data_IF_232259310400
#
_entry.id   IF_232259310400
#
_cell.length_a   1.000
_cell.length_b   1.000
_cell.length_c   1.000
_cell.angle_alpha   90.00
_cell.angle_beta   90.00
_cell.angle_gamma   90.00
#
_symmetry.space_group_name_H-M   'P 1'
#
loop_
_entity.id
_entity.type
_entity.pdbx_description
1 polymer ?
#
# COMPACT_ATOMS: atom_id res chain seq x y z
N UNK A 1 8.91 11.84 78.48
CA UNK A 1 10.17 10.18 78.41
C UNK A 1 11.67 11.05 78.53
N UNK A 2 12.04 10.67 79.85
CA UNK A 2 13.79 10.73 79.77
C UNK A 2 14.17 9.26 79.40
N UNK A 3 14.97 8.83 78.39
CA UNK A 3 15.74 7.83 77.86
C UNK A 3 16.75 7.78 79.20
N UNK A 4 16.81 6.67 79.83
CA UNK A 4 17.80 6.66 80.80
C UNK A 4 18.91 5.64 81.03
N UNK A 5 18.99 5.51 79.52
CA UNK A 5 19.94 4.02 79.07
C UNK A 5 21.27 4.33 77.77
N UNK A 6 22.18 4.05 77.98
CA UNK A 6 22.78 3.79 76.51
C UNK A 6 21.87 2.86 75.41
N UNK A 7 21.67 1.75 75.66
CA UNK A 7 20.83 1.11 75.30
C UNK A 7 19.49 1.69 74.59
N UNK A 8 18.71 2.43 75.10
CA UNK A 8 17.49 3.07 74.72
C UNK A 8 17.95 4.24 73.46
N UNK A 9 19.17 5.05 73.79
CA UNK A 9 19.56 6.03 72.70
C UNK A 9 19.90 5.11 71.37
N UNK A 10 20.21 3.92 71.51
CA UNK A 10 20.92 3.04 70.20
C UNK A 10 19.48 2.61 70.12
N UNK A 11 18.85 1.91 70.49
CA UNK A 11 17.31 1.49 69.48
C UNK A 11 16.44 2.97 69.33
N UNK A 12 16.62 3.99 69.99
CA UNK A 12 15.98 5.12 69.67
C UNK A 12 16.90 5.70 67.99
N UNK A 13 17.98 5.72 68.06
CA UNK A 13 18.44 5.87 66.70
C UNK A 13 18.82 4.67 65.19
N UNK A 14 18.54 3.54 66.15
CA UNK A 14 18.11 2.55 65.06
C UNK A 14 16.77 2.62 64.56
N UNK A 15 15.83 3.11 65.55
CA UNK A 15 14.47 3.22 65.00
C UNK A 15 13.79 4.59 64.03
N UNK A 16 14.57 5.24 64.56
CA UNK A 16 14.43 6.23 63.31
C UNK A 16 15.29 6.43 62.16
N UNK A 17 16.59 5.39 62.19
CA UNK A 17 17.06 4.77 60.70
C UNK A 17 16.39 4.13 60.16
N UNK A 18 15.67 3.25 60.51
CA UNK A 18 14.79 2.05 59.70
C UNK A 18 13.45 2.73 59.45
N UNK A 19 13.04 3.74 60.12
CA UNK A 19 11.82 4.78 59.93
C UNK A 19 12.56 5.96 58.60
N UNK A 20 13.51 6.25 58.57
CA UNK A 20 14.09 6.90 57.32
C UNK A 20 14.03 6.19 56.07
N UNK A 21 14.84 4.90 56.29
CA UNK A 21 14.89 3.83 55.12
C UNK A 21 13.48 3.20 54.68
N UNK A 22 12.36 3.24 55.21
CA UNK A 22 11.37 3.12 55.21
C UNK A 22 10.79 3.97 53.95
N UNK A 23 10.92 5.58 55.37
CA UNK A 23 9.99 6.35 53.85
C UNK A 23 10.86 6.82 52.31
N UNK A 24 12.12 6.51 52.37
CA UNK A 24 12.65 6.37 51.32
C UNK A 24 12.67 5.06 50.46
N UNK A 25 12.14 3.83 51.08
CA UNK A 25 11.60 2.67 50.37
C UNK A 25 10.31 3.28 49.77
N UNK A 26 9.37 3.89 50.33
CA UNK A 26 8.05 4.72 49.82
C UNK A 26 7.85 5.77 49.17
N UNK A 27 8.85 6.35 49.13
CA UNK A 27 9.19 8.05 48.28
C UNK A 27 9.81 6.83 46.94
N UNK A 28 10.48 6.35 46.99
CA UNK A 28 11.08 5.42 45.77
C UNK A 28 10.29 4.42 45.17
N UNK A 29 9.53 3.69 45.73
CA UNK A 29 8.11 2.97 45.09
C UNK A 29 7.49 4.09 44.42
N UNK A 30 6.97 5.20 45.35
CA UNK A 30 5.60 6.10 44.66
C UNK A 30 6.42 6.61 43.36
N UNK A 31 7.72 7.27 43.34
CA UNK A 31 8.41 7.37 41.92
C UNK A 31 8.10 6.62 40.92
N UNK A 32 8.44 5.42 41.42
CA UNK A 32 8.40 3.77 40.04
C UNK A 32 7.30 4.08 39.46
N UNK A 33 5.90 3.75 40.40
CA UNK A 33 4.91 3.73 40.45
C UNK A 33 4.58 5.07 39.43
N UNK A 34 4.97 6.13 39.22
CA UNK A 34 4.40 7.46 38.34
C UNK A 34 5.48 7.54 37.29
N UNK A 35 6.56 7.24 37.08
CA UNK A 35 7.16 6.87 35.97
C UNK A 35 7.40 5.49 35.41
N UNK A 36 6.93 4.45 36.25
CA UNK A 36 7.33 2.74 34.93
C UNK A 36 5.98 2.51 34.96
N UNK A 37 4.75 2.54 36.09
CA UNK A 37 3.66 2.08 35.75
C UNK A 37 2.16 3.19 36.07
N UNK A 38 2.61 4.08 35.25
CA UNK A 38 1.59 5.24 34.92
C UNK A 38 0.55 5.08 33.77
N UNK A 39 -0.23 5.50 32.97
CA UNK A 39 -1.08 5.17 31.97
C UNK A 39 -0.23 5.24 30.75
N UNK A 40 0.70 6.34 30.55
CA UNK A 40 1.68 6.49 29.44
C UNK A 40 2.38 5.24 29.57
N UNK A 41 3.04 4.54 30.33
CA UNK A 41 3.67 2.96 30.25
C UNK A 41 2.64 1.97 29.54
N UNK A 42 1.58 2.49 29.79
CA UNK A 42 0.77 1.06 29.44
C UNK A 42 0.47 1.44 27.71
N UNK A 43 0.64 2.89 27.35
CA UNK A 43 0.37 2.93 25.90
C UNK A 43 1.72 2.67 25.38
N UNK A 44 2.71 3.19 25.86
CA UNK A 44 4.06 2.71 25.33
C UNK A 44 4.28 1.03 25.31
N UNK A 45 3.50 0.61 26.21
CA UNK A 45 4.25 -0.66 26.08
C UNK A 45 3.29 -1.75 24.60
N UNK A 46 2.48 -0.94 24.80
CA UNK A 46 1.31 -1.06 23.27
C UNK A 46 2.02 -0.89 21.62
N UNK A 47 2.55 0.33 21.69
CA UNK A 47 3.12 0.79 20.44
C UNK A 47 4.88 -0.26 20.49
N UNK A 48 5.24 -0.80 21.93
CA UNK A 48 6.39 -1.71 21.65
C UNK A 48 5.91 -3.12 21.19
N UNK A 49 5.12 -3.41 21.62
CA UNK A 49 4.34 -4.78 21.17
C UNK A 49 4.04 -4.52 19.31
N UNK A 50 3.11 -3.90 19.13
CA UNK A 50 2.56 -3.28 17.65
C UNK A 50 4.57 -3.32 16.80
N UNK A 51 5.23 -2.29 17.41
CA UNK A 51 6.95 -2.35 16.61
C UNK A 51 7.27 -4.06 16.73
N UNK A 52 7.45 -4.59 17.37
CA UNK A 52 7.72 -6.19 17.55
C UNK A 52 6.69 -7.18 16.80
N UNK A 53 5.58 -6.46 16.25
CA UNK A 53 4.66 -7.29 15.60
C UNK A 53 3.86 -8.72 16.41
N UNK A 54 4.14 -8.20 17.63
CA UNK A 54 3.30 -8.92 18.53
C UNK A 54 2.14 -9.09 19.08
N UNK A 55 1.17 -9.28 18.05
CA UNK A 55 -0.26 -9.24 17.81
C UNK A 55 -1.07 -9.45 19.06
N UNK A 56 -0.62 -10.70 19.90
CA UNK A 56 -1.23 -11.21 21.01
C UNK A 56 -0.89 -10.33 22.27
N UNK A 57 -0.03 -9.52 21.75
CA UNK A 57 0.39 -8.51 23.02
C UNK A 57 -0.09 -7.04 23.02
N UNK A 58 0.10 -6.99 22.21
CA UNK A 58 -0.86 -5.91 21.82
C UNK A 58 -2.70 -5.82 22.10
N UNK A 59 -3.30 -6.73 21.53
CA UNK A 59 -4.65 -7.01 21.68
C UNK A 59 -4.58 -6.87 23.06
N UNK A 60 -3.78 -7.67 23.69
CA UNK A 60 -3.82 -7.91 24.69
C UNK A 60 -3.71 -6.55 26.04
N UNK A 61 -2.68 -5.74 25.62
CA UNK A 61 -2.98 -4.27 26.42
C UNK A 61 -3.97 -3.57 25.91
N UNK A 62 -4.19 -3.80 24.27
CA UNK A 62 -5.44 -2.83 24.45
C UNK A 62 -6.64 -3.22 25.07
N UNK A 63 -7.06 -4.16 24.98
CA UNK A 63 -8.41 -4.89 25.37
C UNK A 63 -9.84 -4.96 25.18
N UNK A 64 -9.42 -4.78 23.60
CA UNK A 64 -10.55 -4.35 22.73
C UNK A 64 -10.79 -5.88 22.00
N UNK A 65 -11.75 -5.97 21.62
CA UNK A 65 -12.70 -7.41 21.11
C UNK A 65 -12.23 -7.31 19.37
N UNK A 66 -12.20 -8.11 18.84
CA UNK A 66 -11.64 -7.98 17.35
C UNK A 66 -13.38 -8.19 16.39
N UNK A 67 -13.87 -7.25 15.68
CA UNK A 67 -15.10 -7.59 15.08
C UNK A 67 -15.10 -8.68 14.08
N UNK A 68 -16.22 -8.74 13.97
CA UNK A 68 -16.28 -9.94 12.97
C UNK A 68 -16.11 -9.93 11.25
N UNK A 69 -14.42 -9.91 11.34
CA UNK A 69 -13.72 -9.04 9.90
C UNK A 69 -12.26 -10.69 10.46
N UNK A 70 -11.66 -10.49 9.04
CA UNK A 70 -10.16 -10.88 8.53
C UNK A 70 -9.35 -10.06 10.27
N UNK A 71 -8.37 -11.05 10.65
CA UNK A 71 -7.55 -10.91 12.04
C UNK A 71 -5.89 -10.39 10.89
N UNK A 72 -6.19 -10.48 9.60
CA UNK A 72 -4.66 -10.74 8.83
C UNK A 72 -3.63 -9.69 9.14
N UNK A 73 -4.19 -8.54 9.65
CA UNK A 73 -3.46 -7.56 10.11
C UNK A 73 -3.15 -7.22 11.44
N UNK A 74 -3.19 -8.01 12.40
CA UNK A 74 -3.35 -8.14 13.66
C UNK A 74 -2.07 -8.90 14.51
N UNK A 75 -1.25 -9.19 13.59
CA UNK A 75 0.38 -9.84 13.78
C UNK A 75 1.52 -9.86 12.49
N UNK A 76 2.49 -10.08 13.36
CA UNK A 76 3.34 -10.12 12.27
C UNK A 76 3.96 -9.19 11.87
N UNK A 77 4.27 -9.60 10.33
CA UNK A 77 5.09 -8.33 9.47
C UNK A 77 3.68 -7.56 9.30
N UNK A 78 2.74 -7.68 9.05
CA UNK A 78 1.96 -6.47 8.53
C UNK A 78 1.25 -5.91 10.04
N UNK A 79 1.93 -6.08 11.11
CA UNK A 79 1.48 -5.18 11.83
C UNK A 79 2.60 -3.96 12.18
N UNK A 80 3.98 -4.56 12.10
CA UNK A 80 4.92 -4.12 11.98
C UNK A 80 5.15 -2.56 11.25
N UNK A 81 4.21 -2.81 9.74
CA UNK A 81 4.31 -2.30 8.75
C UNK A 81 3.20 -0.93 8.96
N UNK A 82 2.16 -1.23 9.78
CA UNK A 82 0.74 -0.43 10.03
C UNK A 82 1.65 0.75 10.78
N UNK A 83 2.68 0.78 11.83
CA UNK A 83 3.86 2.00 12.46
C UNK A 83 4.67 1.98 11.40
N UNK A 84 5.19 1.60 10.71
CA UNK A 84 6.72 2.03 9.72
C UNK A 84 6.43 3.66 9.32
N UNK A 85 5.22 4.13 8.89
CA UNK A 85 4.91 5.60 8.68
C UNK A 85 4.87 6.18 9.38
N UNK A 86 4.94 6.29 10.64
CA UNK A 86 4.91 7.02 12.00
C UNK A 86 5.84 7.77 12.51
N UNK A 87 6.37 8.63 12.86
CA UNK A 87 7.35 9.33 12.90
C UNK A 87 6.83 10.27 13.77
N UNK A 88 8.17 10.58 14.53
CA UNK A 88 8.07 11.26 15.94
C UNK A 88 7.01 11.21 16.74
N UNK A 89 6.78 9.84 17.52
CA UNK A 89 5.85 9.32 18.00
C UNK A 89 6.06 9.39 19.58
N UNK A 90 5.50 10.39 20.45
CA UNK A 90 5.64 10.71 21.60
C UNK A 90 4.60 10.81 22.49
N UNK A 91 4.37 10.76 23.94
CA UNK A 91 3.35 11.00 24.76
C UNK A 91 3.20 12.54 24.65
N UNK A 92 2.45 12.84 24.48
CA UNK A 92 2.24 14.81 24.34
C UNK A 92 1.40 14.99 25.92
N UNK A 93 0.60 14.24 26.16
CA UNK A 93 -0.16 14.96 27.59
C UNK A 93 -0.31 13.63 28.11
N UNK A 94 -0.46 13.67 29.43
CA UNK A 94 -1.67 12.58 30.28
C UNK A 94 -2.30 13.69 31.50
N UNK A 95 -3.61 13.36 31.09
CA UNK A 95 -4.67 13.97 31.76
C UNK A 95 -5.10 12.97 32.59
N UNK A 96 -5.61 13.22 34.30
CA UNK A 96 -6.47 12.26 35.29
C UNK A 96 -7.34 12.61 35.26
N UNK A 97 -8.40 12.27 35.47
CA UNK A 97 -9.91 12.35 36.51
C UNK A 97 -10.13 13.19 37.64
N UNK A 98 -10.72 13.36 38.38
CA UNK A 98 -10.29 14.38 39.48
C UNK A 98 -9.94 13.22 40.94
N UNK A 99 -10.93 11.99 40.62
CA UNK A 99 -10.67 10.91 41.48
C UNK A 99 -9.72 10.24 41.26
N UNK A 100 -8.73 9.86 39.91
CA UNK A 100 -7.97 9.58 39.79
C UNK A 100 -7.61 8.20 39.28
N UNK A 101 -9.18 7.84 39.18
CA UNK A 101 -9.31 6.68 39.03
C UNK A 101 -9.53 6.52 36.84
N UNK A 102 -9.51 7.12 36.26
CA UNK A 102 -9.44 7.58 34.60
C UNK A 102 -8.07 8.41 34.02
N UNK A 103 -8.02 8.30 33.22
CA UNK A 103 -6.95 8.98 32.45
C UNK A 103 -6.88 9.08 30.81
N UNK A 104 -6.56 10.23 30.39
CA UNK A 104 -6.19 10.06 28.80
C UNK A 104 -4.63 10.50 28.52
N UNK A 105 -4.57 9.73 27.66
CA UNK A 105 -3.15 9.90 27.18
C UNK A 105 -3.11 9.95 25.76
N UNK A 106 -2.56 11.58 25.54
CA UNK A 106 -2.67 11.84 23.99
C UNK A 106 -1.42 11.69 23.44
N UNK A 107 -0.78 10.93 22.62
CA UNK A 107 0.24 10.53 22.16
C UNK A 107 0.36 11.87 20.50
N UNK A 108 1.35 12.39 20.40
CA UNK A 108 1.77 12.83 19.12
C UNK A 108 2.48 12.41 18.32
N UNK A 109 2.35 12.15 17.06
CA UNK A 109 2.98 11.87 15.79
C UNK A 109 2.96 11.99 14.72
N UNK A 110 3.50 12.09 13.98
CA UNK A 110 3.76 12.77 12.47
C UNK A 110 3.40 11.76 11.31
N UNK A 111 2.22 11.63 10.56
CA UNK A 111 1.80 10.72 9.39
C UNK A 111 1.31 11.69 7.99
N UNK A 112 2.12 11.10 7.49
CA UNK A 112 1.99 11.76 5.92
C UNK A 112 2.58 13.14 5.94
N UNK A 113 3.84 13.36 6.78
CA UNK A 113 4.26 14.92 6.92
C UNK A 113 3.07 15.69 7.55
N UNK A 114 2.14 15.21 7.93
CA UNK A 114 1.09 16.02 8.99
C UNK A 114 1.19 15.81 10.04
N UNK A 115 0.97 16.87 11.87
CA UNK A 115 1.09 16.31 12.51
C UNK A 115 -0.34 15.96 13.24
N UNK A 116 -0.59 14.56 13.45
CA UNK A 116 -1.50 14.05 14.03
C UNK A 116 -1.55 13.73 15.76
N UNK A 117 -2.82 13.43 16.45
CA UNK A 117 -2.53 12.88 17.86
C UNK A 117 -3.74 11.94 18.31
N UNK A 118 -3.71 11.28 19.12
CA UNK A 118 -4.36 9.83 19.35
C UNK A 118 -4.76 9.92 20.76
N UNK A 119 -5.59 9.84 21.38
CA UNK A 119 -6.12 10.09 22.48
C UNK A 119 -6.83 8.49 23.13
N UNK A 120 -5.84 8.16 24.05
CA UNK A 120 -6.12 6.85 24.65
C UNK A 120 -7.28 6.93 25.77
N UNK A 121 -8.15 6.52 25.99
CA UNK A 121 -8.68 6.16 27.38
C UNK A 121 -8.05 4.87 28.23
N UNK A 122 -8.38 5.68 29.51
CA UNK A 122 -7.63 4.40 30.27
C UNK A 122 -8.92 4.45 31.83
N UNK A 123 -8.54 3.43 32.24
CA UNK A 123 -9.29 2.85 33.86
C UNK A 123 -8.32 2.16 34.62
N UNK A 124 -8.19 2.28 36.23
CA UNK A 124 -7.63 1.89 37.04
C UNK A 124 -7.95 0.61 37.15
N UNK A 125 -7.54 -0.76 37.75
CA UNK A 125 -7.77 -1.74 37.13
C UNK A 125 -7.54 -2.59 38.40
N UNK A 126 -6.31 -1.56 39.10
CA UNK A 126 -5.97 -2.12 40.70
C UNK A 126 -4.73 -1.87 41.01
N UNK A 127 -3.76 -2.52 41.66
CA UNK A 127 -2.36 -2.19 41.76
C UNK A 127 -1.99 -3.64 42.51
N UNK A 128 -0.42 -3.45 42.24
CA UNK A 128 0.13 -5.19 41.83
C UNK A 128 0.87 -4.74 43.30
N UNK A 129 0.92 -5.57 43.82
CA UNK A 129 1.63 -5.63 45.34
C UNK A 129 1.08 -4.43 46.74
N UNK A 130 -0.25 -3.52 46.11
CA UNK A 130 -0.55 -2.67 46.91
C UNK A 130 0.05 -1.05 46.76
N UNK A 131 1.17 -1.26 45.78
CA UNK A 131 1.81 0.18 45.23
C UNK A 131 1.90 0.82 43.76
N UNK A 132 1.68 -0.46 43.11
CA UNK A 132 1.76 -0.23 41.86
C UNK A 132 0.63 -0.32 40.84
N UNK A 133 -0.04 0.72 40.48
CA UNK A 133 -0.68 0.78 39.79
C UNK A 133 -1.40 0.45 38.62
N UNK A 134 -2.43 -0.55 38.64
CA UNK A 134 -2.79 -1.09 36.93
C UNK A 134 -3.61 -0.58 36.82
N UNK A 135 -3.31 0.00 35.26
CA UNK A 135 -3.91 0.58 34.13
C UNK A 135 -4.30 -0.52 32.70
N UNK A 136 -5.62 -0.27 32.16
CA UNK A 136 -6.56 -0.53 31.76
C UNK A 136 -6.63 0.12 30.67
N UNK A 137 -6.27 -0.18 29.15
CA UNK A 137 -6.72 0.63 27.81
C UNK A 137 -8.37 0.36 28.02
N UNK A 138 -9.20 0.92 27.55
CA UNK A 138 -10.61 1.34 27.44
C UNK A 138 -11.17 1.36 25.98
N UNK A 139 -10.41 0.24 25.06
CA UNK A 139 -10.58 -0.01 24.00
C UNK A 139 -11.86 -0.64 23.85
N UNK A 140 -13.24 -0.71 23.63
CA UNK A 140 -13.91 -1.13 23.32
C UNK A 140 -13.77 -2.48 21.71
N UNK A 141 -13.81 -2.21 20.66
CA UNK A 141 -13.83 -2.53 19.54
C UNK A 141 -12.38 -2.54 18.44
N UNK A 142 -11.77 -3.58 17.92
CA UNK A 142 -10.54 -2.39 17.01
C UNK A 142 -11.46 -2.01 15.52
N UNK A 143 -11.03 -1.06 15.40
CA UNK A 143 -11.38 -0.70 13.49
C UNK A 143 -11.27 -1.59 12.54
N UNK A 144 -12.03 -0.90 11.57
CA UNK A 144 -11.86 -1.87 10.78
C UNK A 144 -11.35 -1.29 9.38
N UNK A 145 -10.62 -1.91 8.65
CA UNK A 145 -10.28 -1.05 6.72
C UNK A 145 -10.79 -2.47 5.98
N UNK A 146 -11.55 -1.84 4.77
CA UNK A 146 -12.27 -2.46 3.74
C UNK A 146 -11.24 -2.67 2.91
N UNK A 147 -10.76 -3.35 1.92
CA UNK A 147 -10.65 -3.33 0.55
C UNK A 147 -11.40 -3.58 0.00
N UNK A 148 -11.53 -3.35 -1.64
CA UNK A 148 -12.45 -3.60 -2.14
C UNK A 148 -11.79 -3.78 -3.77
N UNK A 149 -12.14 -4.77 -4.61
CA UNK A 149 -11.54 -5.13 -5.79
C UNK A 149 -13.19 -5.56 -6.96
N UNK A 150 -12.31 -4.60 -7.80
CA UNK A 150 -13.48 -5.21 -9.11
C UNK A 150 -12.90 -6.28 -9.79
N UNK A 151 -11.89 -6.80 -10.13
CA UNK A 151 -11.63 -7.88 -11.17
C UNK A 151 -10.91 -9.38 -10.10
N UNK A 152 -10.07 -9.04 -9.29
CA UNK A 152 -9.23 -10.05 -8.39
C UNK A 152 -9.26 -10.05 -7.08
N UNK A 153 -9.60 -11.51 -7.19
CA UNK A 153 -9.99 -12.18 -5.72
C UNK A 153 -8.71 -11.83 -4.64
N UNK A 154 -7.29 -10.95 -4.85
CA UNK A 154 -6.55 -11.04 -3.94
C UNK A 154 -5.87 -9.04 -3.90
N UNK A 155 -5.72 -9.25 -2.64
CA UNK A 155 -4.47 -7.78 -2.93
C UNK A 155 -3.39 -7.72 -2.17
N UNK A 156 -2.33 -6.78 -1.98
CA UNK A 156 -1.43 -6.61 -0.92
C UNK A 156 -1.87 -5.61 -0.30
N UNK A 157 -2.09 -6.16 1.63
CA UNK A 157 -2.43 -4.96 2.53
C UNK A 157 -0.70 -5.30 3.38
N UNK A 158 -0.19 -3.88 3.24
CA UNK A 158 0.92 -3.90 4.42
C UNK A 158 1.78 -5.03 4.05
N UNK A 159 2.15 -5.39 2.95
CA UNK A 159 3.51 -6.43 2.28
C UNK A 159 2.73 -7.86 2.64
N UNK A 160 1.48 -7.92 3.23
CA UNK A 160 0.50 -9.28 3.29
C UNK A 160 -0.35 -9.44 2.29
N UNK A 161 -0.36 -11.05 0.99
CA UNK A 161 -1.23 -11.06 0.53
C UNK A 161 -2.60 -11.47 1.03
N UNK A 162 -3.56 -10.96 1.29
CA UNK A 162 -4.85 -11.45 1.03
C UNK A 162 -6.07 -11.55 -0.26
N UNK A 163 -6.88 -12.50 0.44
CA UNK A 163 -8.08 -12.90 -0.36
C UNK A 163 -8.92 -12.06 -0.33
N UNK A 164 -9.81 -11.16 -1.75
CA UNK A 164 -10.37 -10.63 -1.74
C UNK A 164 -12.15 -11.02 -1.87
N UNK A 165 -12.42 -11.82 -1.22
CA UNK A 165 -13.61 -12.74 -1.61
C UNK A 165 -15.08 -11.86 -1.74
N UNK A 166 -15.76 -12.39 -3.07
CA UNK A 166 -16.88 -11.26 -3.41
C UNK A 166 -16.42 -9.89 -3.60
N UNK A 167 -15.27 -9.67 -3.78
CA UNK A 167 -15.02 -8.40 -4.52
C UNK A 167 -15.11 -7.30 -3.38
N UNK A 168 -15.40 -8.02 -2.29
CA UNK A 168 -14.88 -6.55 -1.12
C UNK A 168 -14.34 -7.59 0.35
N UNK A 169 -13.64 -7.16 1.17
CA UNK A 169 -13.08 -7.84 2.45
C UNK A 169 -12.96 -6.85 3.63
N UNK A 170 -13.36 -7.09 4.91
CA UNK A 170 -12.88 -5.96 5.87
C UNK A 170 -11.67 -6.73 6.72
N UNK A 171 -10.83 -6.07 7.03
CA UNK A 171 -9.60 -6.44 7.98
C UNK A 171 -9.51 -5.51 9.00
N UNK A 172 -9.64 -6.23 10.58
CA UNK A 172 -9.81 -5.67 11.56
C UNK A 172 -8.53 -4.68 12.01
N UNK A 173 -7.58 -4.15 12.32
CA UNK A 173 -6.56 -3.18 12.47
C UNK A 173 -6.43 -2.65 13.73
N UNK A 174 -5.49 -2.35 14.51
CA UNK A 174 -4.46 -1.44 15.72
C UNK A 174 -5.02 0.09 15.00
N UNK A 175 -4.85 0.67 16.08
CA UNK A 175 -4.94 2.10 15.64
C UNK A 175 -3.95 3.02 16.87
N UNK A 176 -2.97 4.14 16.61
CA UNK A 176 -2.71 4.80 15.04
C UNK A 176 -1.88 3.70 14.40
N UNK A 177 -2.30 4.15 12.87
CA UNK A 177 -1.54 3.12 11.92
C UNK A 177 -2.29 3.50 10.41
N UNK A 178 -1.26 3.49 9.57
CA UNK A 178 -1.47 2.97 8.01
C UNK A 178 -1.76 2.00 7.50
N UNK A 179 -2.62 1.55 6.32
CA UNK A 179 -2.97 0.32 6.02
C UNK A 179 -2.89 0.70 4.14
N UNK A 180 -1.87 0.26 3.76
CA UNK A 180 -1.80 0.44 2.26
C UNK A 180 -1.78 -0.66 1.42
N UNK A 181 -3.12 -1.03 0.37
CA UNK A 181 -3.15 -1.96 -0.68
C UNK A 181 -2.58 -1.57 -1.79
N UNK A 182 -1.95 -2.60 -2.17
CA UNK A 182 -1.80 -2.64 -3.80
C UNK A 182 -2.11 -4.06 -4.49
N UNK A 183 -1.73 -3.86 -5.55
CA UNK A 183 -1.88 -5.38 -6.58
C UNK A 183 -1.02 -5.32 -7.69
N UNK A 184 -0.14 -6.14 -7.95
CA UNK A 184 0.51 -6.11 -9.00
C UNK A 184 0.70 -7.80 -9.76
N UNK A 185 0.37 -7.87 -10.72
CA UNK A 185 0.49 -9.41 -11.61
C UNK A 185 1.34 -8.55 -13.05
N UNK A 186 1.32 -9.87 -13.77
CA UNK A 186 1.90 -10.22 -14.95
C UNK A 186 1.10 -9.16 -16.48
N UNK A 187 -0.59 -9.35 -15.74
CA UNK A 187 -1.37 -8.43 -16.89
C UNK A 187 -1.79 -7.16 -16.17
N UNK A 188 -1.77 -7.06 -14.52
CA UNK A 188 -2.73 -5.86 -14.10
C UNK A 188 -1.48 -5.91 -12.95
N UNK A 189 -1.72 -4.08 -12.90
CA UNK A 189 -1.26 -3.22 -11.86
C UNK A 189 -2.75 -2.44 -11.43
N UNK A 190 -2.40 -1.86 -9.91
CA UNK A 190 -3.15 -0.97 -9.56
C UNK A 190 -2.33 0.35 -8.88
N UNK A 191 -2.80 1.13 -8.69
CA UNK A 191 -1.83 2.44 -7.48
C UNK A 191 -2.10 2.12 -6.59
N UNK A 192 -1.15 2.33 -5.49
CA UNK A 192 -1.51 2.32 -4.12
C UNK A 192 -2.84 2.89 -3.34
N UNK A 193 -3.24 2.41 -2.75
CA UNK A 193 -4.54 3.44 -1.52
C UNK A 193 -4.02 3.41 -0.18
N UNK A 194 -4.04 3.99 -0.12
CA UNK A 194 -3.79 4.22 2.15
C UNK A 194 -5.10 4.67 2.66
N UNK A 195 -4.76 3.75 3.55
CA UNK A 195 -5.71 4.57 4.67
C UNK A 195 -5.33 4.34 5.72
N UNK A 196 -5.18 5.70 6.54
CA UNK A 196 -5.02 6.21 7.76
C UNK A 196 -6.10 5.78 8.79
N UNK A 197 -5.61 5.19 9.80
CA UNK A 197 -6.40 4.95 10.95
C UNK A 197 -6.20 5.55 12.61
N UNK A 198 -6.23 6.60 12.66
CA UNK A 198 -5.75 7.35 13.91
C UNK A 198 -6.96 7.21 15.44
N UNK A 199 -7.91 6.60 15.39
CA UNK A 199 -8.35 6.45 16.57
C UNK A 199 -9.38 5.25 16.39
N UNK A 200 -10.01 4.63 18.07
CA UNK A 200 -10.77 3.17 18.21
C UNK A 200 -12.22 3.45 17.07
N UNK A 201 -12.74 4.50 17.25
CA UNK A 201 -14.18 4.89 16.96
C UNK A 201 -13.82 5.43 15.56
N UNK A 202 -13.28 5.70 14.64
CA UNK A 202 -13.19 5.85 13.65
C UNK A 202 -14.06 5.41 12.28
N UNK A 203 -14.96 5.73 11.83
CA UNK A 203 -15.68 4.90 10.81
C UNK A 203 -14.79 4.01 9.89
N UNK A 204 -15.23 2.73 9.16
CA UNK A 204 -14.10 2.19 8.24
C UNK A 204 -14.02 2.87 7.08
N UNK A 205 -12.75 3.20 6.69
CA UNK A 205 -12.25 3.12 5.43
C UNK A 205 -12.41 2.49 4.32
N UNK A 206 -12.14 2.59 3.08
CA UNK A 206 -12.34 1.35 2.03
C UNK A 206 -11.45 1.83 1.32
N UNK A 207 -10.91 0.95 0.54
CA UNK A 207 -9.07 1.18 -0.40
C UNK A 207 -9.94 0.30 -1.55
N UNK A 208 -9.95 1.27 -2.72
CA UNK A 208 -10.75 1.11 -3.96
C UNK A 208 -9.28 0.28 -4.89
N UNK A 209 -9.41 -0.74 -5.19
CA UNK A 209 -8.46 -1.67 -6.13
C UNK A 209 -8.71 -1.22 -7.35
N UNK A 210 -8.38 -0.31 -8.23
CA UNK A 210 -9.18 -0.38 -9.33
C UNK A 210 -7.61 -0.78 -10.41
N UNK A 211 -7.41 -2.12 -11.14
CA UNK A 211 -6.91 -2.50 -12.01
C UNK A 211 -6.93 -1.80 -13.43
N UNK A 212 -5.33 -1.90 -13.92
CA UNK A 212 -5.03 -0.84 -15.03
C UNK A 212 -4.15 -2.38 -15.69
N UNK A 213 -3.79 -1.87 -17.02
CA UNK A 213 -3.06 -2.89 -17.52
C UNK A 213 -1.37 -2.49 -17.30
N UNK A 214 -0.33 -4.22 -16.73
CA UNK A 214 0.24 -3.43 -15.95
C UNK A 214 1.88 -3.02 -17.10
N UNK A 215 2.88 -2.50 -16.56
CA UNK A 215 3.86 -2.06 -17.35
C UNK A 215 4.83 -2.92 -18.48
N UNK A 216 4.74 -4.62 -17.45
CA UNK A 216 5.10 -5.70 -18.67
C UNK A 216 3.65 -6.13 -19.60
N UNK A 217 2.87 -6.37 -18.98
CA UNK A 217 1.57 -6.14 -20.23
C UNK A 217 1.41 -4.78 -21.72
N UNK A 218 1.88 -3.87 -21.18
CA UNK A 218 2.11 -2.59 -21.72
C UNK A 218 3.29 -2.94 -22.74
N UNK A 219 4.33 -3.27 -22.60
CA UNK A 219 5.58 -3.86 -23.81
C UNK A 219 5.30 -4.93 -24.40
N UNK A 220 4.70 -5.54 -23.78
CA UNK A 220 4.50 -6.97 -24.43
C UNK A 220 3.39 -6.78 -25.72
N UNK A 221 2.50 -5.77 -25.40
CA UNK A 221 2.05 -5.54 -26.61
C UNK A 221 2.14 -4.76 -27.79
N UNK A 222 3.55 -3.44 -26.96
CA UNK A 222 4.20 -2.66 -28.13
C UNK A 222 4.84 -3.92 -28.76
N UNK A 223 5.50 -4.38 -28.26
CA UNK A 223 6.49 -5.78 -28.70
C UNK A 223 5.96 -6.41 -29.87
N UNK A 224 4.43 -6.71 -29.26
CA UNK A 224 3.93 -7.58 -30.64
C UNK A 224 3.37 -6.98 -31.34
N UNK A 225 3.01 -5.62 -31.75
CA UNK A 225 2.92 -4.71 -32.79
C UNK A 225 4.15 -4.10 -33.54
N UNK A 226 5.31 -4.02 -32.81
CA UNK A 226 6.60 -3.93 -33.37
C UNK A 226 7.20 -5.30 -34.09
N UNK A 227 7.01 -6.05 -33.62
CA UNK A 227 7.23 -7.78 -34.50
C UNK A 227 6.27 -7.89 -35.88
N UNK A 228 4.82 -7.53 -35.47
CA UNK A 228 3.99 -7.48 -36.76
C UNK A 228 4.07 -6.70 -37.83
N UNK A 229 4.36 -5.29 -37.71
CA UNK A 229 4.69 -4.45 -38.60
C UNK A 229 6.11 -4.38 -39.19
N UNK A 230 7.05 -4.83 -38.23
CA UNK A 230 8.52 -5.52 -39.37
C UNK A 230 8.44 -6.58 -40.06
N UNK A 231 7.47 -7.77 -39.90
CA UNK A 231 6.93 -8.92 -40.66
C UNK A 231 6.54 -7.86 -42.32
N UNK A 232 5.24 -6.79 -41.72
CA UNK A 232 5.14 -6.31 -42.86
C UNK A 232 6.11 -5.72 -43.83
N UNK A 233 6.83 -4.85 -43.56
CA UNK A 233 7.88 -4.42 -43.78
C UNK A 233 8.95 -4.97 -44.88
N UNK A 234 9.01 -6.96 -44.45
CA UNK A 234 9.56 -7.51 -45.32
C UNK A 234 8.53 -7.60 -46.72
N UNK A 235 7.25 -7.55 -46.45
CA UNK A 235 6.97 -8.01 -47.94
C UNK A 235 6.97 -7.18 -49.02
N UNK A 236 8.08 -7.56 -49.97
CA UNK A 236 8.00 -7.01 -51.71
C UNK A 236 6.57 -6.86 -51.99
N UNK A 237 5.79 -5.94 -51.60
CA UNK A 237 4.60 -5.73 -52.12
C UNK A 237 3.79 -4.02 -52.11
N UNK A 238 3.55 -2.93 -52.71
CA UNK A 238 2.78 -2.01 -52.30
C UNK A 238 1.56 -2.09 -51.69
N UNK A 239 0.84 -3.61 -51.68
CA UNK A 239 -0.47 -3.85 -51.03
C UNK A 239 0.35 -5.22 -50.10
N UNK A 240 1.07 -4.84 -49.14
CA UNK A 240 1.56 -5.85 -48.30
C UNK A 240 -0.11 -6.32 -47.68
N UNK A 241 0.05 -7.63 -47.20
CA UNK A 241 -1.24 -8.43 -46.78
C UNK A 241 -1.15 -7.90 -45.53
N UNK A 242 -2.25 -8.04 -44.96
CA UNK A 242 -2.77 -8.06 -43.60
C UNK A 242 -2.12 -7.14 -42.92
N UNK A 243 -1.71 -5.75 -43.32
CA UNK A 243 -0.48 -4.95 -43.09
C UNK A 243 -1.66 -2.98 -43.40
N UNK A 244 -1.43 -2.26 -41.93
CA UNK A 244 -1.79 -1.01 -41.88
C UNK A 244 -1.66 0.14 -43.18
N UNK A 245 -0.87 -0.37 -43.78
CA UNK A 245 -0.19 0.63 -45.07
C UNK A 245 -0.06 0.15 -46.54
N UNK A 246 -0.69 0.83 -47.05
CA UNK A 246 -0.26 0.95 -48.54
C UNK A 246 0.32 1.74 -49.97
N UNK A 247 0.32 1.68 -50.34
CA UNK A 247 0.93 2.44 -51.70
C UNK A 247 0.27 2.12 -52.87
N UNK A 248 -1.20 3.32 -53.21
CA UNK A 248 -1.15 3.50 -54.65
C UNK A 248 -0.65 3.96 -55.51
N UNK A 249 0.08 3.12 -56.17
CA UNK A 249 0.61 3.88 -57.83
C UNK A 249 0.56 2.73 -59.06
N UNK A 250 -0.10 3.82 -60.36
CA UNK A 250 -0.67 3.38 -60.88
C UNK A 250 0.56 2.84 -62.52
N UNK A 251 1.86 3.31 -62.04
CA UNK A 251 2.74 3.17 -62.69
C UNK A 251 3.53 1.50 -62.87
N UNK A 252 4.10 1.28 -63.34
CA UNK A 252 5.00 -0.33 -63.36
C UNK A 252 6.38 -0.05 -62.27
N UNK A 253 6.55 -0.94 -61.31
CA UNK A 253 6.93 -1.14 -60.27
C UNK A 253 8.46 -1.84 -61.24
N UNK A 254 9.35 -1.62 -60.97
CA UNK A 254 10.62 -2.44 -61.77
C UNK A 254 11.76 -2.41 -60.47
N UNK A 255 11.85 -4.24 -60.19
CA UNK A 255 12.21 -4.70 -59.22
C UNK A 255 11.60 -4.78 -58.00
N UNK A 256 11.98 -4.53 -56.61
CA UNK A 256 11.32 -5.02 -55.30
C UNK A 256 11.14 -4.05 -55.25
N UNK A 257 9.96 -3.40 -53.98
CA UNK A 257 9.39 -2.78 -53.02
C UNK A 257 9.88 -3.21 -51.19
N UNK A 258 10.71 -1.97 -51.18
CA UNK A 258 11.58 -1.92 -49.88
C UNK A 258 10.28 -0.93 -48.97
N UNK A 259 10.11 -1.87 -47.86
CA UNK A 259 9.15 -0.80 -46.48
C UNK A 259 10.23 -0.61 -45.52
N UNK A 260 9.64 0.29 -44.90
CA UNK A 260 10.80 0.55 -42.89
C UNK A 260 9.71 1.56 -42.53
N UNK A 261 9.53 0.77 -41.21
CA UNK A 261 8.83 1.84 -40.34
C UNK A 261 9.48 2.86 -39.69
N UNK A 262 9.61 4.07 -40.34
CA UNK A 262 10.16 4.95 -39.20
C UNK A 262 9.35 5.38 -37.88
N UNK A 263 8.22 5.34 -37.53
CA UNK A 263 7.73 5.58 -36.39
C UNK A 263 6.70 4.18 -36.01
N UNK A 264 6.96 4.10 -34.86
CA UNK A 264 6.15 2.97 -34.84
C UNK A 264 4.42 3.04 -33.93
N UNK A 265 3.95 2.65 -34.04
CA UNK A 265 2.60 2.92 -32.77
C UNK A 265 2.90 2.30 -31.47
N UNK A 266 2.46 3.22 -30.31
CA UNK A 266 3.01 3.03 -29.15
C UNK A 266 1.52 3.07 -28.45
N UNK A 267 0.52 2.52 -28.66
CA UNK A 267 -0.86 2.83 -28.05
C UNK A 267 -1.02 2.51 -26.51
N UNK A 268 -1.63 3.08 -25.88
CA UNK A 268 -2.20 3.03 -24.75
C UNK A 268 -2.84 1.98 -23.93
N UNK A 269 -2.43 0.76 -23.94
CA UNK A 269 -3.62 0.10 -23.29
C UNK A 269 -4.12 0.03 -22.63
N UNK A 270 -6.23 -0.10 -22.15
CA UNK A 270 -6.40 0.08 -21.38
C UNK A 270 -7.90 -0.70 -20.61
N UNK A 271 -8.59 -0.94 -19.73
CA UNK A 271 -9.50 -1.70 -19.40
C UNK A 271 -10.73 -0.53 -19.01
N UNK A 272 -12.24 -1.30 -20.40
CA UNK A 272 -13.31 -0.84 -19.99
C UNK A 272 -13.79 -0.83 -18.91
N UNK A 273 -14.89 -0.01 -18.41
CA UNK A 273 -15.85 -0.09 -16.74
C UNK A 273 -16.02 -1.62 -16.95
N UNK A 274 -16.55 -2.24 -17.58
CA UNK A 274 -16.71 -3.76 -17.48
C UNK A 274 -15.65 -4.98 -17.88
N UNK A 275 -14.40 -4.20 -17.10
CA UNK A 275 -12.92 -4.65 -16.79
C UNK A 275 -12.45 -5.73 -18.21
N UNK A 276 -12.65 -4.69 -19.46
CA UNK A 276 -12.37 -5.36 -20.60
C UNK A 276 -10.98 -4.82 -21.33
N UNK A 277 -10.28 -5.67 -22.11
CA UNK A 277 -9.35 -4.54 -22.85
C UNK A 277 -9.42 -3.70 -23.80
N UNK A 278 -8.73 -2.91 -23.83
CA UNK A 278 -9.23 -2.00 -25.34
C UNK A 278 -8.14 -1.70 -25.59
N UNK A 279 -7.79 -2.19 -26.75
CA UNK A 279 -6.53 -1.35 -27.39
C UNK A 279 -6.94 0.15 -28.51
N UNK A 280 -6.41 1.08 -27.73
CA UNK A 280 -6.44 2.62 -28.65
C UNK A 280 -6.12 2.54 -30.26
N UNK A 281 -6.87 3.21 -31.31
CA UNK A 281 -6.29 3.20 -32.31
C UNK A 281 -4.76 4.39 -32.15
N UNK A 282 -3.75 3.94 -32.58
CA UNK A 282 -2.34 4.28 -32.62
C UNK A 282 -2.30 4.81 -34.09
N UNK A 283 -1.06 6.11 -34.58
CA UNK A 283 -0.37 6.41 -35.71
C UNK A 283 1.16 5.76 -35.61
N UNK A 284 1.31 5.62 -36.84
CA UNK A 284 2.35 4.93 -37.58
C UNK A 284 2.77 5.51 -38.82
N UNK A 285 4.49 5.60 -38.94
CA UNK A 285 4.67 6.06 -40.58
C UNK A 285 5.65 5.34 -40.85
N UNK A 286 5.22 5.13 -42.00
CA UNK A 286 6.37 3.50 -43.05
C UNK A 286 6.94 4.51 -43.94
N UNK A 287 7.79 4.22 -44.34
CA UNK A 287 8.50 4.58 -45.89
C UNK A 287 8.28 3.67 -47.01
N UNK A 288 7.90 3.86 -48.12
CA UNK A 288 8.24 2.78 -49.32
C UNK A 288 9.17 3.63 -50.09
N UNK A 289 9.99 2.58 -50.91
CA UNK A 289 11.30 2.65 -51.42
C UNK A 289 11.33 1.83 -53.01
N UNK A 290 10.79 2.28 -54.08
CA UNK A 290 10.44 1.28 -54.95
C UNK A 290 11.19 2.17 -56.47
N UNK A 291 11.96 1.37 -57.13
CA UNK A 291 11.93 1.94 -58.82
C UNK A 291 11.15 1.77 -59.85
N UNK A 292 10.73 3.03 -60.16
CA UNK A 292 9.45 2.97 -61.34
C UNK A 292 10.27 3.17 -62.80
N UNK A 293 9.09 2.30 -63.36
CA UNK A 293 9.54 2.55 -64.92
C UNK A 293 8.55 3.27 -65.86
N UNK A 294 8.55 4.03 -66.27
CA UNK A 294 8.43 5.24 -67.31
C UNK A 294 7.71 4.01 -68.64
N UNK A 295 6.73 3.86 -68.77
CA UNK A 295 6.04 3.36 -69.84
C UNK A 295 6.08 3.76 -71.32
N UNK A 296 5.99 5.29 -71.62
CA UNK A 296 6.41 5.86 -72.72
C UNK A 296 8.09 6.09 -72.86
N UNK A 297 8.56 6.58 -71.90
CA UNK A 297 9.96 6.78 -72.28
C UNK A 297 11.25 5.63 -72.30
N UNK A 298 10.62 4.70 -71.14
CA UNK A 298 11.55 4.12 -70.98
C UNK A 298 12.52 3.95 -69.73
N UNK A 299 12.52 5.18 -69.44
CA UNK A 299 13.02 5.75 -68.18
C UNK A 299 12.77 5.28 -67.01
N UNK A 300 13.43 5.11 -65.54
CA UNK A 300 13.86 4.88 -64.61
C UNK A 300 13.75 5.74 -63.57
N UNK A 301 13.28 6.34 -62.44
CA UNK A 301 13.19 6.91 -61.17
C UNK A 301 12.95 5.85 -60.06
N UNK A 302 13.33 6.62 -59.03
CA UNK A 302 13.18 6.34 -57.50
C UNK A 302 12.22 7.24 -56.94
N UNK A 303 10.90 6.43 -56.27
CA UNK A 303 10.28 6.57 -55.53
C UNK A 303 10.74 6.49 -54.29
N UNK A 304 10.60 7.64 -53.20
CA UNK A 304 10.98 7.22 -51.80
C UNK A 304 9.92 8.34 -51.34
N UNK A 305 8.85 7.62 -50.80
CA UNK A 305 7.73 8.20 -49.78
C UNK A 305 7.43 8.35 -48.66
N UNK A 306 6.93 9.02 -47.79
CA UNK A 306 6.31 8.26 -46.35
C UNK A 306 4.65 8.59 -46.25
N UNK A 307 4.70 7.44 -46.02
CA UNK A 307 3.24 6.74 -45.31
C UNK A 307 3.10 6.79 -44.33
N UNK A 308 1.36 7.75 -44.01
CA UNK A 308 1.15 7.50 -42.55
C UNK A 308 0.01 6.51 -42.36
N UNK A 309 -0.23 5.50 -41.04
CA UNK A 309 -0.94 4.63 -41.41
C UNK A 309 -1.43 4.49 -39.59
N UNK A 310 -2.74 4.23 -39.49
CA UNK A 310 -3.59 3.83 -38.24
C UNK A 310 -3.48 1.96 -37.81
N UNK A 311 -2.79 2.16 -36.46
CA UNK A 311 -2.69 0.57 -36.74
C UNK A 311 -3.97 0.16 -35.44
N UNK A 312 -5.11 -0.67 -35.55
CA UNK A 312 -6.48 -1.06 -35.19
C UNK A 312 -5.94 -2.51 -35.03
N UNK A 313 -6.65 -2.87 -33.59
CA UNK A 313 -5.90 -4.25 -33.03
C UNK A 313 -7.38 -4.08 -32.06
N UNK A 314 -7.71 -5.75 -31.51
CA UNK A 314 -7.97 -6.11 -30.49
C UNK A 314 -7.32 -6.97 -29.71
N UNK A 315 -7.89 -7.02 -28.48
CA UNK A 315 -6.78 -7.59 -27.68
C UNK A 315 -7.26 -8.82 -27.01
N UNK A 316 -6.66 -10.48 -27.31
CA UNK A 316 -7.45 -11.17 -26.63
C UNK A 316 -6.47 -11.44 -25.16
N UNK A 317 -7.15 -11.82 -24.20
CA UNK A 317 -6.13 -12.15 -22.79
C UNK A 317 -6.36 -13.81 -22.26
N UNK A 318 -4.92 -14.10 -22.21
CA UNK A 318 -5.15 -15.12 -20.92
C UNK A 318 -4.90 -15.08 -19.53
N UNK A 319 -5.24 -15.99 -18.60
CA UNK A 319 -4.12 -15.83 -17.66
C UNK A 319 -2.80 -14.97 -17.03
N UNK A 320 -2.50 -15.63 -18.60
CA UNK A 320 -0.69 -14.85 -18.10
C UNK A 320 -0.29 -14.10 -18.88
N UNK A 321 -0.98 -13.78 -20.43
CA UNK A 321 -0.51 -12.84 -21.21
C UNK A 321 -1.67 -12.57 -22.03
N UNK A 322 -1.31 -11.30 -22.71
CA UNK A 322 -1.80 -10.48 -24.32
C UNK A 322 -1.28 -11.08 -25.20
N UNK A 323 -2.33 -11.04 -26.37
CA UNK A 323 -1.72 -11.05 -27.33
C UNK A 323 -2.97 -10.12 -28.62
N UNK A 324 -2.40 -9.60 -29.33
CA UNK A 324 -2.84 -8.32 -30.54
C UNK A 324 -2.76 -9.16 -31.48
N UNK A 325 -4.19 -8.61 -31.97
CA UNK A 325 -4.59 -9.02 -33.24
C UNK A 325 -5.16 -8.39 -33.59
N UNK A 326 -4.29 -7.75 -34.97
CA UNK A 326 -4.79 -6.65 -36.28
C UNK A 326 -5.90 -6.81 -36.28
N UNK A 327 -6.60 -5.56 -37.16
CA UNK A 327 -7.91 -6.05 -37.56
C UNK A 327 -7.56 -5.62 -39.21
N UNK A 328 -8.03 -6.44 -40.06
CA UNK A 328 -7.39 -6.68 -41.50
C UNK A 328 -9.01 -5.11 -41.86
N UNK A 329 -7.76 -4.07 -42.56
CA UNK A 329 -9.09 -3.40 -43.65
C UNK A 329 -9.14 -4.36 -45.01
#
# INVERSE_FOLDING_TARGET
MRFSSRVDRILATWAVAILCAVIIALVALALINRTVYNPAGQVSQYFAAVREGNGERALGILGATVPESNGAMLDGDALRASMAQLKDLEVAQTQYSDDGSHAVVTVSYTLDGQPQTTDFQLSKVGSHWGVFDQWHIDTKELPVVNVASSGDSAATLNNQKVAIDQGKRAFAVTYPGEFTATYESALYSAKPQTAQVVSADQKPQTLSIELVPSETAQNSIVYSIKSQLDQCAIQSSLYPAGCPFEYDFTGRVQGDVKWSIEKYPEPQAKLSPEGKWVLPDSQGTAKVSFTQLDLLTGKTSQVNDTVNFIYSGTLETTDTDVTVHPVSH
#
